data_IF_787734236247
#
_entry.id   IF_787734236247
#
_cell.length_a   1.000
_cell.length_b   1.000
_cell.length_c   1.000
_cell.angle_alpha   90.00
_cell.angle_beta   90.00
_cell.angle_gamma   90.00
#
_symmetry.space_group_name_H-M   'P 1'
#
loop_
_entity.id
_entity.type
_entity.pdbx_description
1 polymer ?
#
# COMPACT_ATOMS: atom_id res chain seq x y z
N UNK A 1 26.52 -10.73 -13.38
CA UNK A 1 25.97 -11.61 -12.86
C UNK A 1 24.33 -11.89 -12.92
N UNK A 2 24.19 -12.88 -13.34
CA UNK A 2 22.70 -13.24 -13.82
C UNK A 2 21.67 -13.17 -12.81
N UNK A 3 20.90 -12.27 -13.47
CA UNK A 3 19.81 -11.98 -11.65
C UNK A 3 18.56 -13.24 -12.25
N UNK A 4 18.41 -13.91 -11.33
CA UNK A 4 17.12 -15.26 -11.34
C UNK A 4 15.98 -14.43 -10.87
N UNK A 5 14.99 -15.05 -12.19
CA UNK A 5 13.89 -14.36 -12.07
C UNK A 5 12.92 -15.41 -11.79
N UNK A 6 11.88 -15.56 -10.49
CA UNK A 6 10.56 -16.22 -10.83
C UNK A 6 9.49 -15.63 -10.94
N UNK A 7 9.33 -15.36 -11.93
CA UNK A 7 7.52 -14.12 -12.13
C UNK A 7 6.68 -15.29 -12.48
N UNK A 8 5.60 -15.05 -12.18
CA UNK A 8 4.26 -15.90 -12.53
C UNK A 8 2.99 -14.55 -12.70
N UNK A 9 2.42 -15.35 -12.96
CA UNK A 9 0.92 -14.36 -13.15
C UNK A 9 -0.34 -15.43 -12.98
N UNK A 10 -1.57 -15.17 -11.99
CA UNK A 10 -2.51 -15.60 -11.37
C UNK A 10 -3.11 -15.53 -11.77
N UNK A 11 -4.39 -15.75 -12.05
CA UNK A 11 -6.24 -15.63 -12.16
C UNK A 11 -6.90 -16.02 -11.03
N UNK A 12 -7.61 -15.65 -10.66
CA UNK A 12 -8.50 -16.09 -9.37
C UNK A 12 -9.32 -15.26 -8.60
N UNK A 13 -10.17 -15.72 -7.39
CA UNK A 13 -11.10 -14.55 -6.52
C UNK A 13 -10.12 -14.33 -5.01
N UNK A 14 -10.51 -13.33 -4.94
CA UNK A 14 -9.89 -13.22 -3.39
C UNK A 14 -10.90 -13.51 -2.34
N UNK A 15 -9.87 -14.26 -1.62
CA UNK A 15 -10.76 -15.18 -0.66
C UNK A 15 -11.30 -14.64 0.40
N UNK A 16 -10.79 -13.42 0.97
CA UNK A 16 -10.59 -12.18 1.89
C UNK A 16 -10.17 -10.95 1.52
N UNK A 17 -10.97 -9.98 2.39
CA UNK A 17 -10.47 -8.11 2.68
C UNK A 17 -8.94 -8.48 2.42
N UNK A 18 -8.92 -7.52 1.46
CA UNK A 18 -7.52 -7.21 1.90
C UNK A 18 -6.90 -6.19 3.32
N UNK A 19 -5.88 -6.83 3.53
CA UNK A 19 -5.71 -6.39 5.01
C UNK A 19 -4.51 -5.72 4.91
N UNK A 20 -4.65 -4.34 5.58
CA UNK A 20 -2.88 -3.68 5.52
C UNK A 20 -2.38 -4.02 6.55
N UNK A 21 -0.79 -4.18 6.58
CA UNK A 21 0.20 -4.71 7.61
C UNK A 21 0.84 -3.69 7.17
N UNK A 22 1.20 -2.69 6.84
CA UNK A 22 2.12 -2.06 6.61
C UNK A 22 1.94 -1.09 8.19
N UNK A 23 3.24 -1.01 8.60
CA UNK A 23 3.38 0.03 9.79
C UNK A 23 3.21 1.51 10.22
N UNK A 24 3.73 1.95 8.70
CA UNK A 24 3.18 3.39 8.94
C UNK A 24 2.46 4.37 6.93
N UNK A 25 2.28 5.30 7.00
CA UNK A 25 1.51 5.74 5.96
C UNK A 25 2.43 5.69 5.08
N UNK A 26 3.69 5.76 5.48
CA UNK A 26 4.87 6.06 4.28
C UNK A 26 5.55 4.63 3.96
N UNK A 27 4.82 3.88 4.15
CA UNK A 27 5.52 2.47 3.57
C UNK A 27 4.28 1.46 3.91
N UNK A 28 2.82 2.06 2.79
CA UNK A 28 1.67 1.27 2.68
C UNK A 28 1.90 -0.05 2.31
N UNK A 29 1.96 -1.23 2.62
CA UNK A 29 1.45 -3.00 2.52
C UNK A 29 0.61 -3.16 2.91
N UNK A 30 0.01 -3.88 2.06
CA UNK A 30 -1.07 -4.75 2.37
C UNK A 30 -1.18 -6.26 1.65
N UNK A 31 -1.57 -7.47 2.56
CA UNK A 31 -2.07 -8.86 2.13
C UNK A 31 -3.00 -9.37 1.53
N UNK A 32 -3.33 -9.76 0.78
CA UNK A 32 -4.36 -10.16 0.06
C UNK A 32 -4.53 -12.22 0.04
N UNK A 33 -5.52 -13.20 -0.15
CA UNK A 33 -5.75 -14.03 -0.53
C UNK A 33 -5.85 -14.54 -1.63
N UNK A 34 -5.72 -15.22 -2.96
CA UNK A 34 -6.56 -15.52 -4.17
C UNK A 34 -6.27 -16.78 -3.86
N UNK A 35 -7.71 -17.24 -4.67
CA UNK A 35 -8.11 -18.82 -4.94
C UNK A 35 -8.12 -18.67 -6.22
N UNK A 36 -6.82 -19.51 -6.99
CA UNK A 36 -7.13 -19.98 -7.65
C UNK A 36 -7.67 -20.95 -8.66
N UNK A 37 -9.12 -21.62 -8.96
CA UNK A 37 -9.98 -23.16 -9.45
C UNK A 37 -9.15 -23.30 -10.76
N UNK A 38 -9.17 -24.13 -11.19
CA UNK A 38 -8.48 -24.33 -12.75
C UNK A 38 -9.69 -25.56 -12.70
N UNK A 39 -10.30 -25.26 -14.53
CA UNK A 39 -11.53 -25.87 -14.54
C UNK A 39 -11.07 -26.98 -15.86
N UNK A 40 -10.81 -27.79 -15.92
CA UNK A 40 -10.55 -29.08 -17.50
C UNK A 40 -11.76 -29.70 -17.84
N UNK A 41 -12.48 -29.94 -19.11
CA UNK A 41 -12.99 -30.57 -20.02
C UNK A 41 -12.54 -31.96 -19.91
N UNK A 42 -13.68 -33.03 -19.53
CA UNK A 42 -13.90 -34.29 -19.68
C UNK A 42 -14.14 -34.63 -20.63
N UNK A 43 -14.09 -35.79 -22.23
CA UNK A 43 -14.06 -35.53 -23.09
C UNK A 43 -15.06 -36.95 -22.96
N UNK A 44 -14.85 -37.74 -22.18
CA UNK A 44 -15.89 -39.50 -21.61
C UNK A 44 -17.03 -38.60 -20.86
N UNK A 45 -16.92 -37.41 -20.15
CA UNK A 45 -18.34 -37.16 -19.52
C UNK A 45 -18.72 -35.79 -20.16
N UNK A 46 -18.21 -35.52 -20.89
CA UNK A 46 -18.37 -34.22 -21.71
C UNK A 46 -18.95 -33.02 -21.13
N UNK A 47 -18.41 -32.86 -19.94
CA UNK A 47 -18.44 -32.13 -18.64
C UNK A 47 -17.17 -31.67 -17.99
N UNK A 48 -17.38 -29.87 -17.54
CA UNK A 48 -16.51 -29.41 -16.86
C UNK A 48 -16.22 -29.84 -15.34
N UNK A 49 -14.89 -30.22 -14.96
CA UNK A 49 -14.48 -30.89 -13.88
C UNK A 49 -13.93 -29.65 -13.33
N UNK A 50 -13.97 -29.24 -11.92
CA UNK A 50 -12.97 -28.22 -11.13
C UNK A 50 -11.90 -29.23 -10.88
N UNK A 51 -10.63 -28.67 -10.62
CA UNK A 51 -9.06 -28.88 -9.94
C UNK A 51 -8.92 -28.77 -8.79
N UNK A 52 -8.22 -29.01 -7.48
CA UNK A 52 -8.59 -28.92 -6.40
C UNK A 52 -7.42 -27.16 -6.17
N UNK A 53 -8.29 -26.25 -5.50
CA UNK A 53 -8.47 -25.17 -5.46
C UNK A 53 -7.04 -24.43 -4.64
N UNK A 54 -5.90 -23.80 -5.33
CA UNK A 54 -4.73 -23.41 -5.28
C UNK A 54 -4.82 -22.24 -4.82
N UNK A 55 -4.66 -22.21 -3.20
CA UNK A 55 -4.41 -21.25 -2.88
C UNK A 55 -3.30 -20.52 -2.47
N UNK A 56 -3.29 -18.84 -2.28
CA UNK A 56 -1.34 -18.13 -2.48
C UNK A 56 -1.84 -16.71 -2.03
N UNK A 57 -1.22 -16.29 -0.73
CA UNK A 57 -0.91 -15.05 -0.49
C UNK A 57 -0.17 -14.04 -0.93
N UNK A 58 -0.97 -13.41 -1.38
CA UNK A 58 -0.47 -11.92 -2.54
C UNK A 58 -0.14 -10.62 -1.38
N UNK A 59 1.47 -10.50 -1.54
CA UNK A 59 1.56 -9.06 -0.66
C UNK A 59 2.11 -8.03 -1.69
N UNK A 60 1.29 -6.71 -2.13
CA UNK A 60 1.27 -6.05 -2.58
C UNK A 60 2.05 -4.85 -1.57
N UNK A 61 2.90 -3.64 -2.13
CA UNK A 61 3.53 -2.42 -1.34
C UNK A 61 3.17 -1.06 -2.60
N UNK A 62 3.66 -0.44 -1.34
CA UNK A 62 3.79 1.32 -2.19
C UNK A 62 2.22 1.30 -2.48
N UNK A 63 2.73 2.16 -3.69
CA UNK A 63 1.15 2.54 -4.26
C UNK A 63 0.00 1.91 -4.73
N UNK A 64 1.00 0.45 -5.14
CA UNK A 64 -0.07 -0.81 -4.97
C UNK A 64 -0.86 -1.50 -3.80
N UNK A 65 -0.37 -1.11 -3.17
CA UNK A 65 -1.25 -1.53 -2.05
C UNK A 65 -2.15 -0.80 -1.58
N UNK A 66 -1.69 0.70 -1.45
CA UNK A 66 -3.00 1.31 -1.07
C UNK A 66 -4.49 1.41 -2.33
N UNK A 67 -3.99 1.78 -3.31
CA UNK A 67 -4.42 1.04 -4.18
C UNK A 67 -5.60 0.11 -4.12
N UNK A 68 -4.87 -1.40 -4.23
CA UNK A 68 -5.53 -2.87 -3.61
C UNK A 68 -6.16 -2.42 -2.43
N UNK A 69 -5.99 -2.02 -0.94
CA UNK A 69 -7.21 -1.74 -0.38
C UNK A 69 -8.22 -0.60 -0.85
N UNK A 70 -8.43 0.31 -1.62
CA UNK A 70 -9.45 1.23 -1.44
C UNK A 70 -10.15 -0.03 -3.03
N UNK A 71 -9.67 -0.48 -4.23
CA UNK A 71 -10.35 -1.18 -5.13
C UNK A 71 -10.36 -2.34 -5.17
N UNK A 72 -10.12 -3.30 -4.48
CA UNK A 72 -10.60 -5.01 -4.69
C UNK A 72 -10.67 -5.57 -3.07
N UNK A 73 -11.80 -5.98 -3.21
CA UNK A 73 -12.78 -6.62 -1.89
C UNK A 73 -12.73 -8.14 -1.84
N UNK A 74 -13.38 -9.02 -1.16
CA UNK A 74 -13.56 -10.06 -0.72
C UNK A 74 -14.60 -10.35 -1.86
N UNK A 75 -14.28 -11.39 -2.67
CA UNK A 75 -14.72 -11.98 -4.39
C UNK A 75 -14.59 -11.43 -5.27
N UNK A 76 -13.81 -10.31 -5.50
CA UNK A 76 -13.57 -9.72 -6.41
C UNK A 76 -12.68 -11.07 -7.62
N UNK A 77 -13.09 -10.88 -9.15
CA UNK A 77 -12.45 -11.47 -9.95
C UNK A 77 -10.66 -10.64 -9.95
N UNK A 78 -9.85 -11.21 -10.11
CA UNK A 78 -8.32 -10.22 -9.94
C UNK A 78 -6.99 -11.00 -10.76
N UNK A 79 -6.17 -10.23 -11.76
CA UNK A 79 -5.04 -10.82 -11.95
C UNK A 79 -3.62 -10.43 -11.52
N UNK A 80 -3.15 -11.55 -10.75
CA UNK A 80 -1.96 -10.73 -10.26
C UNK A 80 -0.95 -11.63 -11.02
N UNK A 81 0.14 -10.15 -10.99
CA UNK A 81 1.83 -10.40 -11.82
C UNK A 81 2.65 -10.14 -10.45
N UNK A 82 3.71 -11.19 -10.80
CA UNK A 82 4.57 -10.57 -9.40
C UNK A 82 5.85 -11.86 -9.45
N UNK A 83 6.00 -11.77 -8.00
CA UNK A 83 7.43 -12.85 -7.93
C UNK A 83 7.15 -13.58 -6.80
N UNK A 84 7.40 -14.62 -7.27
CA UNK A 84 7.66 -15.68 -6.12
C UNK A 84 9.13 -15.40 -5.79
N UNK A 85 8.39 -15.27 -3.87
CA UNK A 85 9.41 -15.19 -2.73
C UNK A 85 8.80 -15.87 -1.62
N UNK A 86 10.12 -16.79 -1.24
CA UNK A 86 9.54 -17.66 0.17
C UNK A 86 10.11 -16.61 1.51
N UNK A 87 8.82 -16.67 2.39
CA UNK A 87 8.94 -15.89 3.83
C UNK A 87 9.37 -16.87 4.50
N UNK A 88 10.03 -16.58 5.47
CA UNK A 88 10.55 -17.43 6.77
C UNK A 88 10.22 -16.81 7.59
N UNK A 89 9.73 -17.78 9.09
CA UNK A 89 9.45 -16.74 10.06
C UNK A 89 9.87 -18.00 11.68
N UNK A 90 10.19 -17.33 12.62
CA UNK A 90 10.29 -18.54 13.78
C UNK A 90 8.69 -18.13 14.56
N UNK A 91 8.56 -19.38 14.82
CA UNK A 91 7.14 -18.76 16.12
C UNK A 91 7.36 -20.35 16.82
N UNK A 92 7.43 -20.13 18.39
CA UNK A 92 7.30 -21.34 19.45
C UNK A 92 8.65 -21.76 19.59
N UNK A 93 9.76 -21.36 18.72
CA UNK A 93 10.91 -21.94 19.07
C UNK A 93 11.00 -22.78 17.49
N UNK A 94 10.06 -22.99 16.65
CA UNK A 94 9.96 -23.74 14.91
C UNK A 94 9.98 -22.81 13.92
N UNK A 95 11.17 -23.01 13.22
CA UNK A 95 10.87 -21.99 12.18
C UNK A 95 9.64 -23.07 10.69
N UNK A 96 8.86 -21.98 10.31
CA UNK A 96 8.58 -21.65 9.60
C UNK A 96 8.62 -21.16 8.00
N UNK A 97 8.13 -21.56 6.94
CA UNK A 97 8.14 -20.86 5.76
C UNK A 97 6.93 -21.42 4.87
N UNK A 98 7.12 -20.07 3.74
CA UNK A 98 5.54 -19.84 3.31
C UNK A 98 6.24 -19.60 1.76
N UNK A 99 5.72 -19.86 0.48
CA UNK A 99 6.00 -19.76 -0.85
C UNK A 99 4.59 -18.21 -0.65
N UNK A 100 5.12 -17.00 -1.02
CA UNK A 100 4.23 -15.81 -1.46
C UNK A 100 3.87 -15.61 -2.58
N UNK A 101 3.22 -14.75 -2.91
CA UNK A 101 3.37 -13.91 -4.62
C UNK A 101 3.68 -12.26 -4.01
N UNK A 102 4.52 -12.07 -4.51
CA UNK A 102 4.75 -10.34 -4.42
C UNK A 102 4.49 -9.60 -5.38
N UNK A 103 3.61 -8.92 -5.73
CA UNK A 103 2.79 -8.40 -6.59
C UNK A 103 3.57 -7.12 -7.13
N UNK A 104 3.79 -7.34 -8.91
CA UNK A 104 3.97 -6.11 -9.43
C UNK A 104 2.78 -5.33 -10.00
N UNK A 105 1.82 -6.05 -10.08
CA UNK A 105 0.68 -5.72 -9.94
C UNK A 105 -0.36 -6.52 -10.34
N UNK A 106 -1.56 -5.68 -9.99
CA UNK A 106 -2.76 -5.89 -9.75
C UNK A 106 -4.21 -5.27 -10.47
N UNK A 107 -5.20 -6.40 -11.07
CA UNK A 107 -5.83 -5.72 -12.03
C UNK A 107 -7.16 -6.60 -11.90
N UNK A 108 -8.56 -5.95 -11.95
CA UNK A 108 -9.53 -6.46 -12.04
C UNK A 108 -9.72 -7.72 -13.04
N UNK A 109 -10.04 -8.88 -13.36
CA UNK A 109 -10.58 -9.61 -14.13
C UNK A 109 -11.89 -9.64 -15.28
N UNK A 110 -11.67 -8.27 -16.47
CA UNK A 110 -12.81 -7.94 -16.67
C UNK A 110 -13.20 -9.14 -17.49
N UNK A 111 -13.35 -10.26 -17.47
CA UNK A 111 -13.84 -11.67 -18.22
C UNK A 111 -14.55 -12.04 -17.21
N UNK A 112 -14.96 -11.76 -16.00
CA UNK A 112 -15.85 -11.51 -14.99
C UNK A 112 -16.66 -10.50 -14.21
N UNK A 113 -16.17 -9.29 -15.05
CA UNK A 113 -16.83 -8.00 -14.37
C UNK A 113 -16.44 -7.13 -15.27
N UNK A 114 -16.84 -5.91 -14.63
CA UNK A 114 -16.36 -4.28 -14.71
C UNK A 114 -15.93 -3.70 -13.82
N UNK A 115 -14.77 -2.76 -14.33
CA UNK A 115 -14.51 -1.95 -13.19
C UNK A 115 -14.94 -0.20 -13.80
N UNK A 116 -14.92 0.89 -12.57
CA UNK A 116 -13.86 2.12 -13.17
C UNK A 116 -12.52 2.42 -12.89
N UNK A 117 -12.02 2.61 -13.68
CA UNK A 117 -10.46 3.77 -13.52
C UNK A 117 -10.73 4.82 -13.38
N UNK A 118 -9.99 5.56 -11.75
CA UNK A 118 -9.92 6.88 -11.05
C UNK A 118 -8.01 7.16 -11.59
N UNK A 119 -7.85 7.52 -12.49
CA UNK A 119 -6.45 8.01 -12.71
C UNK A 119 -6.19 8.57 -11.36
N UNK A 120 -4.66 8.32 -11.00
CA UNK A 120 -4.19 8.95 -9.80
C UNK A 120 -4.10 10.34 -9.95
N UNK A 121 -4.22 10.96 -9.60
CA UNK A 121 -3.32 12.68 -10.02
C UNK A 121 -2.56 13.06 -9.48
N UNK A 122 -1.22 13.43 -9.83
CA UNK A 122 -0.32 13.17 -10.07
C UNK A 122 0.58 14.96 -9.35
N UNK A 123 -0.49 15.74 -9.47
CA UNK A 123 -0.62 17.23 -9.06
C UNK A 123 -0.86 16.97 -7.16
N UNK A 124 -1.53 16.19 -6.82
CA UNK A 124 -2.02 16.05 -5.68
C UNK A 124 -0.96 15.73 -5.03
N UNK A 125 0.15 14.83 -5.07
CA UNK A 125 0.98 14.41 -4.25
C UNK A 125 2.16 15.37 -3.98
N UNK A 126 2.40 16.71 -4.38
CA UNK A 126 3.26 17.87 -4.58
C UNK A 126 2.54 18.76 -3.33
N UNK A 127 1.16 18.95 -3.56
CA UNK A 127 0.79 19.82 -2.68
C UNK A 127 0.88 19.38 -0.88
N UNK A 128 0.37 17.97 -0.83
CA UNK A 128 1.21 17.71 0.21
C UNK A 128 1.94 18.31 0.98
N UNK A 129 3.80 17.94 0.68
CA UNK A 129 4.38 18.08 1.15
C UNK A 129 4.25 19.98 0.93
N UNK A 130 3.75 20.46 1.13
CA UNK A 130 3.98 21.84 0.34
C UNK A 130 3.23 22.53 1.44
N UNK A 131 2.03 21.96 2.37
CA UNK A 131 1.46 21.96 3.44
C UNK A 131 2.13 22.05 4.34
N UNK A 132 2.78 21.47 4.65
CA UNK A 132 3.32 20.73 6.17
C UNK A 132 4.53 21.95 5.70
N UNK A 133 4.82 22.22 5.36
CA UNK A 133 6.49 23.22 5.07
C UNK A 133 5.46 24.40 5.46
N UNK A 134 4.83 25.00 4.40
CA UNK A 134 3.94 26.23 5.30
C UNK A 134 3.42 26.43 6.74
N UNK A 135 2.74 25.63 6.79
CA UNK A 135 2.47 25.20 8.28
C UNK A 135 3.52 25.79 9.39
N UNK A 136 4.81 25.22 9.21
CA UNK A 136 6.14 25.18 10.29
C UNK A 136 6.59 26.14 10.03
N UNK A 137 6.51 27.13 8.62
CA UNK A 137 7.19 28.62 8.52
C UNK A 137 5.82 29.69 9.33
N UNK A 138 4.43 29.58 8.67
CA UNK A 138 3.60 29.80 9.41
C UNK A 138 4.18 30.03 11.61
N UNK A 139 4.37 29.04 11.73
CA UNK A 139 4.43 29.13 13.22
C UNK A 139 5.76 29.62 13.49
N UNK A 140 6.74 29.16 12.82
CA UNK A 140 8.28 30.08 12.80
C UNK A 140 7.98 31.86 13.04
N UNK A 141 7.14 32.17 11.86
CA UNK A 141 7.59 33.38 11.96
C UNK A 141 6.14 34.25 13.05
N UNK A 142 5.72 33.50 13.40
CA UNK A 142 4.54 33.93 14.44
C UNK A 142 5.19 34.01 15.73
N UNK A 143 6.15 32.72 15.81
CA UNK A 143 7.22 32.94 17.53
C UNK A 143 8.53 33.78 17.52
N UNK A 144 8.81 34.32 15.83
CA UNK A 144 9.39 35.71 15.74
C UNK A 144 9.31 36.68 15.98
N UNK A 145 8.16 37.07 15.46
CA UNK A 145 7.22 38.25 15.62
C UNK A 145 7.51 38.81 16.91
N UNK A 146 6.70 37.75 18.58
CA UNK A 146 6.61 38.05 19.36
C UNK A 146 7.83 37.84 20.30
N UNK A 147 9.05 37.92 20.07
CA UNK A 147 10.36 38.28 20.35
C UNK A 147 10.73 39.59 20.94
N UNK A 148 10.56 39.92 19.31
CA UNK A 148 11.19 41.38 18.53
C UNK A 148 9.68 42.17 19.08
N UNK A 149 8.60 42.05 19.95
CA UNK A 149 7.88 42.95 20.24
C UNK A 149 7.90 42.74 22.22
N UNK A 150 8.96 42.78 22.26
CA UNK A 150 9.56 43.00 23.80
C UNK A 150 10.77 43.40 24.13
N UNK A 151 11.23 43.88 23.46
CA UNK A 151 12.35 45.00 23.05
C UNK A 151 12.45 46.44 22.50
N UNK A 152 11.37 46.99 23.35
CA UNK A 152 11.62 48.53 23.69
C UNK A 152 9.96 49.02 24.31
N UNK A 153 11.20 49.33 25.47
CA UNK A 153 10.22 50.80 26.24
C UNK A 153 11.02 50.44 27.82
N UNK A 154 12.81 50.63 27.67
CA UNK A 154 12.90 51.58 28.94
C UNK A 154 14.30 52.49 28.33
N UNK A 155 13.91 53.07 27.97
CA UNK A 155 14.51 55.05 27.80
C UNK A 155 14.29 55.87 28.50
N UNK A 156 15.30 56.05 29.45
CA UNK A 156 15.46 57.73 29.46
C UNK A 156 14.22 58.50 30.35
N UNK A 157 14.70 58.70 31.81
CA UNK A 157 13.61 59.72 32.65
C UNK A 157 14.89 59.82 33.74
N UNK A 158 15.93 60.81 33.39
CA UNK A 158 17.25 60.82 34.43
C UNK A 158 16.08 62.12 35.46
N UNK A 159 16.66 62.21 36.47
CA UNK A 159 16.55 63.30 37.52
C UNK A 159 17.55 63.13 38.57
N UNK A 160 18.58 64.03 39.24
CA UNK A 160 19.24 64.45 39.58
C UNK A 160 18.35 65.41 40.92
N UNK A 161 19.26 65.08 42.25
CA UNK A 161 19.30 66.12 43.15
C UNK A 161 18.17 65.80 44.49
N UNK A 162 19.26 65.49 45.36
CA UNK A 162 18.68 65.59 46.92
C UNK A 162 18.98 64.61 47.60
#
# INVERSE_FOLDING_TARGET
MAQQQSTVTISGYVGAEPVNFGRSENSPACSLRIASTQSYYRNDEQQWHERPTTWMTVKAYRTLASNVLKSVHKGDAIVVYGNLSTESWTKDGNDYNRVILEASAIGHDLNRGTTQFTKRNADSAKNDHTKESNQVQQKNNAQQNNSNANISNDEFGGETDI
#
